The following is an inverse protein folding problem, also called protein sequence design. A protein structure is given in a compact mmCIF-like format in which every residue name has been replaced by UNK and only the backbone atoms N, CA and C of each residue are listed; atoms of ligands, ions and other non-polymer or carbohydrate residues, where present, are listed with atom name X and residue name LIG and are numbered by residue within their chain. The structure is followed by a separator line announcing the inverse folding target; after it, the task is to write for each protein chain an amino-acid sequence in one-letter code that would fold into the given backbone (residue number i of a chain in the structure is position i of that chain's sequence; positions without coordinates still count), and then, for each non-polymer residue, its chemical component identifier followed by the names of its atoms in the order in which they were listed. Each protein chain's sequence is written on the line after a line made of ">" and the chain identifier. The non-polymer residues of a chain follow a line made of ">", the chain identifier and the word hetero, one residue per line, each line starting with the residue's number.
data_IF_739154065307
#
_entry.id   IF_739154065307
#
_cell.length_a   1.000
_cell.length_b   1.000
_cell.length_c   1.000
_cell.angle_alpha   90.00
_cell.angle_beta   90.00
_cell.angle_gamma   90.00
#
_symmetry.space_group_name_H-M   'P 1'
#
loop_
_entity.id
_entity.type
_entity.pdbx_description
1 polymer ?
#
# COMPACT_ATOMS: atom_id res chain seq x y z
N UNK A 1 6.00 38.35 27.58
CA UNK A 1 5.16 37.23 26.91
C UNK A 1 6.37 36.66 25.21
N UNK A 2 7.54 36.10 25.13
CA UNK A 2 7.90 36.50 23.97
C UNK A 2 6.97 34.84 23.12
N UNK A 3 6.48 35.19 21.89
CA UNK A 3 5.71 34.55 21.04
C UNK A 3 6.56 33.63 20.57
N UNK A 4 6.50 31.91 20.89
CA UNK A 4 7.22 31.36 20.05
C UNK A 4 6.61 31.15 18.91
N UNK A 5 7.25 31.49 17.84
CA UNK A 5 7.27 31.26 16.01
C UNK A 5 6.48 29.75 15.87
N UNK A 6 5.40 29.45 15.20
CA UNK A 6 5.14 28.37 15.16
C UNK A 6 5.63 27.81 14.54
N UNK A 7 6.34 26.49 15.16
CA UNK A 7 7.65 25.56 14.28
C UNK A 7 6.79 25.05 13.10
N UNK A 8 7.28 25.02 11.90
CA UNK A 8 7.24 24.86 10.25
C UNK A 8 7.45 23.23 10.88
N UNK A 9 6.64 22.83 10.36
CA UNK A 9 6.81 21.19 10.73
C UNK A 9 7.74 20.55 9.50
N UNK A 10 8.83 19.84 10.31
CA UNK A 10 9.79 19.24 9.21
C UNK A 10 9.45 18.41 7.52
N UNK A 11 10.09 18.70 6.85
CA UNK A 11 9.84 17.97 5.99
C UNK A 11 9.88 16.97 5.97
N UNK A 12 10.04 15.63 4.82
CA UNK A 12 10.46 14.03 5.22
C UNK A 12 11.53 14.49 4.80
N UNK A 13 12.55 15.19 4.11
CA UNK A 13 13.89 15.15 3.41
C UNK A 13 14.68 15.21 4.89
N UNK A 14 14.67 16.31 5.77
CA UNK A 14 14.72 17.00 6.90
C UNK A 14 15.32 15.52 8.05
N UNK A 15 13.95 15.31 8.17
CA UNK A 15 13.49 14.29 9.24
C UNK A 15 14.35 12.97 8.96
N UNK A 16 14.88 12.77 7.26
CA UNK A 16 15.53 11.79 7.18
C UNK A 16 16.69 11.57 7.48
N UNK A 17 17.46 13.44 6.82
CA UNK A 17 18.66 13.58 7.94
C UNK A 17 19.18 13.64 9.11
N UNK A 18 18.39 13.83 9.86
CA UNK A 18 18.07 13.72 11.31
C UNK A 18 18.19 12.24 11.61
N UNK A 19 17.33 11.45 11.54
CA UNK A 19 17.64 10.27 11.66
C UNK A 19 18.63 9.22 11.32
N UNK A 20 19.20 9.68 10.59
CA UNK A 20 20.19 9.38 9.72
C UNK A 20 22.15 9.45 10.77
N UNK A 21 21.20 10.84 10.99
CA UNK A 21 22.52 11.08 11.88
C UNK A 21 22.31 10.84 13.55
N UNK A 22 21.22 9.64 13.59
CA UNK A 22 20.97 8.81 14.68
C UNK A 22 19.43 9.33 15.64
N UNK A 23 18.67 10.14 15.24
CA UNK A 23 18.13 10.86 15.74
C UNK A 23 16.54 10.23 15.74
N UNK A 24 15.99 9.14 16.44
CA UNK A 24 15.19 8.33 16.68
C UNK A 24 13.91 8.44 16.62
N UNK A 25 13.85 9.81 17.29
CA UNK A 25 12.56 10.94 17.30
C UNK A 25 12.08 11.03 16.19
N UNK A 26 13.37 11.39 15.00
CA UNK A 26 13.43 11.86 13.57
C UNK A 26 12.13 11.03 12.70
N UNK A 27 12.99 9.73 13.10
CA UNK A 27 12.54 8.69 12.52
C UNK A 27 11.17 7.78 13.05
N UNK A 28 10.71 8.88 14.02
CA UNK A 28 9.23 8.20 14.57
C UNK A 28 8.44 9.08 14.21
N UNK A 29 8.82 10.11 13.91
CA UNK A 29 7.70 11.34 13.25
C UNK A 29 7.67 11.26 11.87
N UNK A 30 8.72 10.13 11.14
CA UNK A 30 8.40 9.37 9.83
C UNK A 30 7.46 8.52 9.84
N UNK A 31 7.89 7.71 10.91
CA UNK A 31 6.60 6.74 10.69
C UNK A 31 5.52 6.97 11.12
N UNK A 32 5.36 7.84 12.06
CA UNK A 32 3.48 8.70 12.08
C UNK A 32 3.26 8.85 11.06
N UNK A 33 3.83 9.91 10.43
CA UNK A 33 3.63 10.34 9.16
C UNK A 33 2.89 9.19 8.22
N UNK A 34 3.71 8.25 7.71
CA UNK A 34 3.60 7.42 7.13
C UNK A 34 2.68 6.13 7.32
N UNK A 35 2.54 5.71 8.00
CA UNK A 35 1.65 4.74 8.76
C UNK A 35 0.33 4.40 8.21
N UNK A 36 -0.21 5.69 7.77
CA UNK A 36 -1.78 5.56 7.35
C UNK A 36 -1.57 5.14 5.71
N UNK A 37 -0.66 5.40 5.09
CA UNK A 37 -0.21 5.24 3.28
C UNK A 37 0.02 3.79 3.28
N UNK A 38 1.21 3.81 4.41
CA UNK A 38 1.97 1.85 5.07
C UNK A 38 0.58 0.97 4.39
N UNK A 39 -0.20 1.02 5.83
CA UNK A 39 -1.51 0.47 6.35
C UNK A 39 -2.26 -0.07 4.95
N UNK A 40 -2.52 1.60 3.99
CA UNK A 40 -3.03 1.49 3.41
C UNK A 40 -2.83 0.76 1.57
N UNK A 41 -1.50 0.73 1.62
CA UNK A 41 -0.65 -0.06 0.98
C UNK A 41 -0.49 -1.73 0.79
N UNK A 42 -0.25 -2.32 2.04
CA UNK A 42 -0.70 -3.24 2.20
C UNK A 42 -1.79 -3.93 2.18
N UNK A 43 -3.02 -3.23 2.99
CA UNK A 43 -4.27 -4.07 2.64
C UNK A 43 -4.80 -3.70 1.15
N UNK A 44 -4.52 -3.39 0.52
CA UNK A 44 -4.36 -3.15 -1.21
C UNK A 44 -4.08 -4.05 -1.95
N UNK A 45 -2.56 -4.31 -1.43
CA UNK A 45 -1.98 -5.61 -1.79
C UNK A 45 -2.09 -7.05 -1.32
N UNK A 46 -3.37 -6.76 -0.73
CA UNK A 46 -3.54 -7.78 0.18
C UNK A 46 -2.92 -9.04 1.40
N UNK A 47 -3.11 -7.59 1.89
CA UNK A 47 -2.10 -8.35 3.45
C UNK A 47 -3.26 -9.19 4.35
N UNK A 48 -4.16 -8.63 4.12
CA UNK A 48 -5.43 -8.92 4.87
C UNK A 48 -5.44 -8.44 6.39
N UNK A 49 -5.29 -9.58 7.13
CA UNK A 49 -5.04 -9.29 9.07
C UNK A 49 -3.68 -9.24 9.03
N UNK A 50 -3.10 -9.64 7.79
CA UNK A 50 -1.36 -9.64 8.57
C UNK A 50 -0.82 -7.99 8.44
N UNK A 51 -1.83 -6.89 7.96
CA UNK A 51 -1.64 -5.87 7.57
C UNK A 51 -0.35 -4.57 8.64
N UNK A 52 -1.25 -4.99 9.57
CA UNK A 52 -0.06 -4.77 11.05
C UNK A 52 1.38 -5.27 10.81
N UNK A 53 2.07 -6.53 10.54
CA UNK A 53 2.81 -6.96 10.89
C UNK A 53 3.62 -6.88 9.53
N UNK A 54 3.03 -6.72 8.47
CA UNK A 54 3.50 -6.31 7.05
C UNK A 54 4.28 -5.36 7.51
N UNK A 55 3.63 -3.82 8.04
CA UNK A 55 4.03 -2.61 7.88
C UNK A 55 4.95 -2.11 9.12
N UNK A 56 4.64 -3.21 10.28
CA UNK A 56 5.95 -2.89 11.22
C UNK A 56 7.32 -3.99 11.04
N UNK A 57 7.35 -4.65 10.08
CA UNK A 57 8.72 -5.39 9.56
C UNK A 57 8.88 -4.53 8.61
N UNK A 58 7.94 -3.47 8.17
CA UNK A 58 8.79 -2.69 6.76
C UNK A 58 9.54 -1.41 7.39
N UNK A 59 8.64 -0.95 8.48
CA UNK A 59 9.50 0.21 9.23
C UNK A 59 10.88 0.02 9.71
N UNK A 60 10.40 -1.27 10.35
CA UNK A 60 11.90 -1.85 10.95
C UNK A 60 13.09 -1.84 9.97
N UNK A 61 12.57 -2.32 9.30
CA UNK A 61 13.42 -2.71 7.21
C UNK A 61 14.07 -1.25 7.03
N UNK A 62 13.18 -0.57 6.87
CA UNK A 62 13.34 0.84 6.80
C UNK A 62 14.25 1.60 7.59
N UNK A 63 14.35 1.97 8.94
CA UNK A 63 15.00 2.24 9.78
C UNK A 63 16.36 1.80 9.45
N UNK A 64 16.41 0.31 9.54
CA UNK A 64 17.97 -0.60 9.21
C UNK A 64 18.76 -0.11 7.22
N UNK A 65 18.09 0.33 6.42
CA UNK A 65 18.48 0.70 5.15
C UNK A 65 18.30 2.43 4.79
N UNK A 66 18.04 3.01 6.15
CA UNK A 66 17.84 4.29 6.04
C UNK A 66 19.22 5.28 5.48
N UNK A 67 20.02 4.62 6.00
CA UNK A 67 21.49 4.77 4.95
C UNK A 67 21.73 4.31 3.68
N UNK A 68 21.15 3.55 2.92
CA UNK A 68 21.22 3.34 1.54
C UNK A 68 19.90 4.08 0.68
N UNK A 69 19.19 5.21 1.69
CA UNK A 69 18.26 5.48 0.79
C UNK A 69 18.96 7.04 0.04
N UNK A 70 18.91 7.11 -1.35
CA UNK A 70 19.50 8.11 -1.52
C UNK A 70 18.86 9.48 -2.67
N UNK A 71 17.56 9.78 -1.91
CA UNK A 71 16.75 10.73 -2.12
C UNK A 71 16.77 10.84 -3.70
N UNK A 72 16.84 9.54 -4.52
CA UNK A 72 16.72 9.65 -5.99
C UNK A 72 14.42 9.61 -6.07
N UNK A 73 14.15 9.09 -5.23
CA UNK A 73 12.59 9.22 -5.25
C UNK A 73 11.95 10.20 -3.46
N UNK A 74 10.82 10.22 -3.88
CA UNK A 74 10.49 10.92 -2.31
C UNK A 74 10.74 9.65 -1.16
N UNK A 75 10.97 10.06 0.15
CA UNK A 75 10.94 8.70 1.06
C UNK A 75 9.50 8.11 1.60
N UNK A 76 8.24 8.77 0.95
CA UNK A 76 7.30 8.02 0.80
C UNK A 76 7.07 7.08 0.12
N UNK A 77 7.46 7.33 -1.22
CA UNK A 77 7.61 5.98 -2.23
C UNK A 77 8.52 4.73 -2.26
N UNK A 78 9.70 5.16 -1.28
CA UNK A 78 10.85 4.54 -0.80
C UNK A 78 10.39 3.08 -0.16
N UNK A 79 9.71 3.95 1.22
CA UNK A 79 8.98 3.22 2.13
C UNK A 79 7.81 2.45 1.47
N UNK A 80 6.94 2.82 0.66
CA UNK A 80 6.41 1.92 0.14
C UNK A 80 6.77 0.93 -0.59
N UNK A 81 7.58 1.01 -1.39
CA UNK A 81 8.10 -0.16 -1.86
C UNK A 81 8.75 -0.80 -1.09
N UNK A 82 9.21 -0.89 0.14
CA UNK A 82 9.64 -1.76 1.25
C UNK A 82 8.39 -2.45 1.94
N UNK A 83 7.21 -1.91 1.99
CA UNK A 83 5.97 -2.54 2.14
C UNK A 83 5.79 -3.55 1.54
N UNK A 84 5.33 -3.26 0.03
CA UNK A 84 5.27 -3.68 -1.23
C UNK A 84 5.56 -5.13 -1.18
N UNK A 85 7.10 -5.02 -0.76
CA UNK A 85 7.93 -6.13 -0.71
C UNK A 85 7.86 -7.08 0.60
N UNK A 86 7.25 -6.38 1.69
CA UNK A 86 6.45 -7.28 2.80
C UNK A 86 5.62 -8.13 2.40
N UNK A 87 5.02 -7.31 1.57
CA UNK A 87 3.88 -8.04 0.95
C UNK A 87 3.87 -9.35 0.57
N UNK A 88 4.45 -9.16 -0.83
CA UNK A 88 4.68 -10.35 -1.27
C UNK A 88 5.63 -11.32 -1.02
N UNK A 89 6.55 -10.81 0.12
CA UNK A 89 7.22 -12.11 0.72
C UNK A 89 6.24 -12.86 1.97
N UNK A 90 5.18 -12.00 2.14
CA UNK A 90 3.90 -13.09 3.02
C UNK A 90 3.18 -14.06 1.90
N UNK A 91 3.07 -13.21 1.21
CA UNK A 91 2.11 -14.36 -0.44
C UNK A 91 3.24 -15.12 -0.84
N UNK A 92 4.21 -15.20 -0.97
CA UNK A 92 5.24 -16.48 -1.32
C UNK A 92 5.41 -17.05 0.05
N UNK A 93 5.12 -16.92 1.38
CA UNK A 93 5.24 -17.97 2.43
C UNK A 93 3.95 -18.43 2.43
N UNK A 94 2.91 -17.81 2.67
CA UNK A 94 1.67 -18.21 2.35
C UNK A 94 1.47 -19.07 1.40
N UNK A 95 1.59 -19.28 0.13
CA UNK A 95 1.83 -20.44 -1.02
C UNK A 95 2.61 -21.55 -1.22
N UNK A 96 3.66 -21.08 -0.14
CA UNK A 96 5.07 -22.31 0.38
C UNK A 96 4.10 -23.32 1.16
N UNK A 97 3.48 -22.64 2.36
CA UNK A 97 2.71 -23.20 3.58
C UNK A 97 1.45 -24.08 2.40
N UNK A 98 1.00 -22.90 1.90
CA UNK A 98 -0.50 -24.04 1.59
C UNK A 98 -0.03 -24.94 0.41
N UNK A 99 0.55 -25.07 0.03
CA UNK A 99 1.90 -26.09 -1.30
C UNK A 99 1.82 -27.02 -0.07
N UNK A 100 1.73 -27.27 1.13
CA UNK A 100 1.92 -28.30 1.51
C UNK A 100 0.66 -28.69 3.20
N UNK A 101 -0.41 -27.97 2.72
CA UNK A 101 -1.45 -27.90 3.24
C UNK A 101 -2.10 -27.27 2.33
N UNK A 102 -2.55 -28.44 1.37
CA UNK A 102 -3.59 -28.40 0.52
C UNK A 102 -5.14 -28.88 1.29
N UNK A 103 -6.17 -27.54 1.36
CA UNK A 103 -7.69 -27.67 2.10
C UNK A 103 -7.20 -27.13 3.39
N UNK A 104 -7.50 -25.63 3.40
CA UNK A 104 -8.82 -25.41 4.08
C UNK A 104 -8.77 -24.10 4.24
N UNK A 105 -10.08 -23.45 4.00
CA UNK A 105 -10.63 -21.78 4.80
C UNK A 105 -10.07 -20.65 3.95
N UNK A 106 -10.86 -20.49 2.48
CA UNK A 106 -11.23 -19.22 1.76
C UNK A 106 -11.98 -18.13 3.06
N UNK A 107 -11.68 -16.77 3.35
CA UNK A 107 -12.65 -15.44 3.67
C UNK A 107 -12.47 -15.60 4.87
N UNK A 108 -11.80 -14.63 5.42
CA UNK A 108 -12.26 -14.02 6.40
C UNK A 108 -12.49 -12.29 5.73
N UNK A 109 -13.81 -11.74 6.33
CA UNK A 109 -14.02 -10.42 5.75
C UNK A 109 -13.35 -9.74 6.78
N UNK A 110 -13.27 -8.50 6.14
CA UNK A 110 -12.63 -7.05 7.45
C UNK A 110 -14.00 -6.66 7.49
N UNK A 111 -14.70 -6.95 9.08
CA UNK A 111 -15.92 -6.11 9.65
C UNK A 111 -15.86 -4.22 9.48
N UNK A 112 -17.03 -3.75 8.73
CA UNK A 112 -16.90 -2.58 8.22
C UNK A 112 -18.04 -2.08 9.34
N UNK A 113 -17.47 -1.39 10.26
CA UNK A 113 -17.97 -0.61 11.46
C UNK A 113 -19.20 -0.14 11.35
N UNK A 114 -20.61 0.01 11.93
CA UNK A 114 -21.68 0.64 11.56
C UNK A 114 -21.76 2.45 11.54
N UNK A 115 -23.01 2.86 10.92
CA UNK A 115 -23.32 4.08 11.20
C UNK A 115 -23.10 4.96 9.74
N UNK A 116 -24.01 5.02 8.81
CA UNK A 116 -24.11 6.04 8.28
C UNK A 116 -25.34 6.26 7.46
N UNK A 117 -26.02 7.18 7.30
CA UNK A 117 -26.69 8.05 5.93
C UNK A 117 -26.70 6.88 4.64
N UNK A 118 -27.99 6.87 4.23
CA UNK A 118 -27.77 6.26 2.71
C UNK A 118 -26.76 6.65 1.57
N UNK A 119 -26.35 7.67 1.54
CA UNK A 119 -25.68 8.24 0.69
C UNK A 119 -24.36 7.25 0.60
N UNK A 120 -23.57 6.56 2.00
CA UNK A 120 -22.72 6.60 2.62
C UNK A 120 -23.00 5.07 2.68
N UNK A 121 -24.31 4.19 2.66
CA UNK A 121 -23.77 3.17 2.27
C UNK A 121 -23.91 2.77 0.92
N UNK A 122 -24.01 3.29 -0.25
CA UNK A 122 -23.75 3.32 -1.59
C UNK A 122 -22.61 3.31 -1.92
N UNK A 123 -21.73 4.51 -1.08
CA UNK A 123 -20.07 4.71 -1.44
C UNK A 123 -19.63 3.52 -0.49
N UNK A 124 -20.18 2.96 0.63
CA UNK A 124 -19.06 1.87 1.13
C UNK A 124 -19.55 0.75 0.10
N UNK A 125 -20.45 0.22 -0.04
CA UNK A 125 -20.80 -1.54 -1.28
C UNK A 125 -19.88 -0.29 -2.32
N UNK A 126 -20.28 0.53 -3.28
CA UNK A 126 -18.86 0.60 -4.55
C UNK A 126 -17.47 0.34 -3.71
N UNK A 127 -17.17 0.81 -2.68
CA UNK A 127 -15.88 0.81 -2.27
C UNK A 127 -15.47 -0.70 -1.49
N UNK A 128 -16.51 -1.54 -1.75
CA UNK A 128 -16.38 -2.69 -0.63
C UNK A 128 -16.27 -3.42 -2.69
N UNK A 129 -17.22 -2.99 -3.17
CA UNK A 129 -16.91 -4.23 -4.86
C UNK A 129 -15.43 -3.57 -5.11
N UNK A 130 -15.56 -2.41 -4.94
CA UNK A 130 -13.71 -2.24 -5.87
C UNK A 130 -12.57 -2.52 -4.93
N UNK A 131 -12.80 -3.18 -3.42
CA UNK A 131 -11.82 -3.59 -2.80
C UNK A 131 -11.71 -5.47 -3.59
N UNK A 132 -12.62 -5.80 -3.71
CA UNK A 132 -12.81 -7.17 -4.31
C UNK A 132 -12.72 -7.34 -5.68
N UNK A 133 -13.27 -6.38 -6.49
CA UNK A 133 -12.20 -6.80 -7.86
C UNK A 133 -11.25 -6.83 -7.65
N UNK A 134 -10.67 -5.50 -6.74
CA UNK A 134 -8.66 -5.42 -6.94
C UNK A 134 -8.18 -7.04 -6.14
N UNK A 135 -8.90 -7.07 -5.26
CA UNK A 135 -8.32 -9.26 -4.85
C UNK A 135 -8.51 -10.11 -5.31
N UNK A 136 -9.45 -10.04 -6.78
CA UNK A 136 -9.60 -10.84 -7.59
C UNK A 136 -8.38 -10.84 -9.14
N UNK A 137 -8.01 -9.36 -8.91
CA UNK A 137 -6.42 -8.99 -10.25
C UNK A 137 -5.54 -9.98 -9.74
N UNK A 138 -4.79 -10.88 -10.74
CA UNK A 138 -3.15 -11.06 -10.62
C UNK A 138 -2.86 -10.48 -10.22
N UNK A 139 -1.62 -10.70 -8.65
CA UNK A 139 -0.72 -9.70 -8.06
C UNK A 139 -0.55 -9.07 -8.81
N UNK A 140 0.45 -9.14 -9.84
CA UNK A 140 1.16 -8.17 -10.60
C UNK A 140 0.01 -6.72 -11.56
N UNK A 141 -0.92 -7.65 -11.88
CA UNK A 141 -2.38 -6.13 -12.43
C UNK A 141 -3.07 -5.57 -11.28
N UNK A 142 -2.97 -5.98 -9.82
CA UNK A 142 -3.06 -5.20 -8.82
C UNK A 142 -2.09 -4.36 -7.98
N UNK A 143 -0.62 -4.83 -8.32
CA UNK A 143 0.15 -3.66 -7.83
C UNK A 143 0.13 -2.78 -8.83
N UNK A 144 -0.20 -2.73 -9.77
CA UNK A 144 -0.05 -1.45 -10.83
C UNK A 144 -0.96 -0.62 -10.60
N UNK A 145 -1.97 -0.87 -10.27
CA UNK A 145 -3.57 -0.40 -10.48
C UNK A 145 -3.49 0.47 -9.04
N UNK A 146 -2.70 -0.44 -8.03
CA UNK A 146 -2.74 0.28 -6.25
C UNK A 146 -1.51 1.29 -6.48
N UNK A 147 -0.84 1.41 -7.17
CA UNK A 147 0.49 2.44 -7.18
C UNK A 147 0.17 3.45 -8.30
N UNK A 148 -0.81 3.62 -9.36
CA UNK A 148 -1.40 4.40 -9.84
C UNK A 148 -2.28 5.47 -9.62
N UNK A 149 -3.51 4.41 -9.03
CA UNK A 149 -4.55 5.17 -8.78
C UNK A 149 -4.46 5.05 -7.30
N UNK A 150 -4.44 4.58 -6.05
CA UNK A 150 -4.66 4.34 -4.71
C UNK A 150 -3.21 5.16 -4.06
N UNK A 151 -2.01 5.43 -4.86
CA UNK A 151 -0.81 5.82 -3.73
C UNK A 151 -0.22 7.06 -4.69
N UNK A 152 -1.45 7.66 -5.93
CA UNK A 152 -1.23 8.51 -6.56
C UNK A 152 0.45 8.47 -6.85
N UNK A 153 1.23 7.30 -7.22
CA UNK A 153 2.82 7.64 -7.72
C UNK A 153 2.48 7.84 -9.62
N UNK A 154 3.25 8.55 -9.72
CA UNK A 154 3.89 9.14 -11.31
C UNK A 154 4.60 7.48 -11.51
N UNK A 155 4.76 7.61 -12.87
CA UNK A 155 4.92 6.31 -13.34
C UNK A 155 7.17 6.16 -13.55
N UNK A 156 7.14 6.95 -12.82
CA UNK A 156 8.73 6.93 -12.41
C UNK A 156 8.87 6.27 -11.11
N UNK A 157 8.26 6.84 -9.94
CA UNK A 157 7.96 6.54 -9.00
C UNK A 157 7.38 4.82 -9.00
N UNK A 158 6.11 4.52 -9.67
CA UNK A 158 6.07 3.13 -9.91
C UNK A 158 6.97 2.17 -10.23
N UNK A 159 7.58 2.67 -11.17
CA UNK A 159 8.91 1.69 -11.63
C UNK A 159 9.85 1.58 -10.59
N UNK A 160 10.69 2.46 -9.69
CA UNK A 160 10.85 2.40 -8.84
C UNK A 160 10.09 1.48 -7.33
N UNK A 161 9.30 2.02 -7.58
CA UNK A 161 8.32 0.60 -6.00
C UNK A 161 8.54 -0.69 -6.65
N UNK A 162 8.12 -0.60 -7.97
CA UNK A 162 7.42 -2.21 -8.57
C UNK A 162 9.39 -3.03 -8.99
N UNK A 163 10.16 -1.98 -9.54
CA UNK A 163 11.19 -2.85 -10.01
C UNK A 163 11.00 -3.02 -11.36
N UNK A 164 9.87 -2.50 -11.86
CA UNK A 164 9.74 -3.18 -13.52
C UNK A 164 10.43 -2.13 -14.64
N UNK A 165 10.79 -2.47 -15.95
CA UNK A 165 11.00 -1.56 -16.61
C UNK A 165 9.66 -0.43 -17.16
N UNK A 166 9.80 0.80 -17.30
CA UNK A 166 8.78 1.42 -17.72
C UNK A 166 8.01 1.37 -18.89
N UNK A 167 8.18 0.35 -19.93
CA UNK A 167 7.59 0.24 -21.14
C UNK A 167 6.21 -1.11 -20.45
N UNK A 168 7.26 -1.59 -19.08
CA UNK A 168 6.25 -2.93 -18.57
C UNK A 168 4.83 -2.12 -17.90
N UNK A 169 5.58 -0.83 -16.93
CA UNK A 169 4.40 -0.45 -16.48
C UNK A 169 3.54 0.54 -17.01
N UNK A 170 3.48 0.84 -18.19
CA UNK A 170 2.89 1.24 -18.87
C UNK A 170 1.48 0.58 -19.51
N UNK A 171 1.99 -0.74 -20.30
CA UNK A 171 1.21 -1.75 -20.84
C UNK A 171 0.82 -2.54 -19.85
N UNK A 172 1.27 -3.00 -18.86
CA UNK A 172 0.62 -3.44 -17.88
C UNK A 172 -0.75 -3.05 -16.81
N UNK A 173 -0.13 -1.45 -16.85
CA UNK A 173 -1.25 -0.30 -16.43
C UNK A 173 -2.60 -0.60 -17.24
N UNK A 174 -2.48 -0.23 -18.93
CA UNK A 174 -3.73 -0.44 -19.21
C UNK A 174 -4.41 -2.07 -19.50
N UNK A 175 -3.56 -2.79 -19.32
CA UNK A 175 -4.47 -4.21 -19.61
C UNK A 175 -5.20 -4.33 -17.85
N UNK A 176 -4.31 -3.95 -16.83
CA UNK A 176 -5.02 -4.11 -15.56
C UNK A 176 -6.38 -3.53 -15.48
N UNK A 177 -6.61 -2.36 -16.19
CA UNK A 177 -7.67 -1.34 -16.01
C UNK A 177 -8.92 -1.82 -16.69
N UNK A 178 -8.61 -2.51 -18.23
CA UNK A 178 -9.82 -3.16 -18.54
C UNK A 178 -10.39 -4.52 -17.84
N UNK A 179 -9.62 -5.08 -17.48
CA UNK A 179 -9.34 -6.47 -15.80
C UNK A 179 -10.34 -5.95 -15.02
N UNK A 180 -9.96 -4.90 -14.54
CA UNK A 180 -10.89 -3.87 -13.41
C UNK A 180 -11.95 -3.58 -13.38
N UNK A 181 -12.18 -3.17 -14.40
CA UNK A 181 -13.33 -2.80 -15.12
C UNK A 181 -14.36 -3.90 -15.51
N UNK A 182 -13.72 -4.92 -16.12
CA UNK A 182 -14.60 -5.95 -16.74
C UNK A 182 -15.07 -7.17 -15.53
N UNK A 183 -14.54 -6.91 -13.94
CA UNK A 183 -14.55 -7.29 -12.68
C UNK A 183 -15.64 -6.25 -12.05
N UNK A 184 -15.51 -5.22 -12.32
CA UNK A 184 -16.89 -4.74 -11.73
C UNK A 184 -18.57 -4.35 -12.26
N UNK A 185 -17.89 -4.29 -13.87
CA UNK A 185 -18.97 -4.48 -14.65
C UNK A 185 -20.11 -6.29 -14.02
N UNK A 186 -19.22 -7.34 -13.85
CA UNK A 186 -19.80 -8.42 -13.86
C UNK A 186 -20.26 -8.41 -12.40
N UNK A 187 -19.99 -7.38 -11.36
CA UNK A 187 -20.30 -7.18 -10.12
C UNK A 187 -21.53 -6.60 -10.21
N UNK A 188 -22.28 -5.64 -10.85
CA UNK A 188 -22.90 -4.65 -11.10
C UNK A 188 -24.14 -5.89 -11.37
N UNK A 189 -23.89 -6.64 -12.34
CA UNK A 189 -24.90 -7.68 -12.56
C UNK A 189 -25.46 -8.99 -11.99
N UNK A 190 -24.71 -8.97 -11.20
CA UNK A 190 -25.42 -9.76 -9.86
C UNK A 190 -25.61 -9.18 -8.49
N UNK A 191 -25.82 -8.39 -8.49
CA UNK A 191 -26.70 -7.33 -7.30
C UNK A 191 -28.09 -6.52 -8.06
N UNK A 192 -28.20 -6.94 -9.03
CA UNK A 192 -29.78 -6.31 -9.66
C UNK A 192 -31.06 -7.31 -9.08
#
# INVERSE_FOLDING_TARGET
>A
MRSVPPEVPLDDEELVTRARAGGLEAYELLVARHTASAHRTAVLLGAGSDAEDVIQEAFVKGYRKLSRYRGESSFRSWLLAIVANETRNLHRSRGRRDGLVLRAAANREPEAGEDVAVGAVLAAERRAALVDALRRLPEKDREVIVCRYFLDLNEEETVTMLGWPRGTVKSRTSRALVKLRALLDGAEVRGG
#
